data_IF_711796620042
#
_entry.id   IF_711796620042
#
_cell.length_a   1.000
_cell.length_b   1.000
_cell.length_c   1.000
_cell.angle_alpha   90.00
_cell.angle_beta   90.00
_cell.angle_gamma   90.00
#
_symmetry.space_group_name_H-M   'P 1'
#
loop_
_entity.id
_entity.type
_entity.pdbx_description
1 polymer ?
#
# COMPACT_ATOMS: atom_id res chain seq x y z
N UNK A 1 -12.45 9.46 16.09
CA UNK A 1 -12.47 8.56 14.88
C UNK A 1 -13.85 7.59 14.92
N UNK A 2 -14.19 7.43 13.64
CA UNK A 2 -15.01 6.04 13.46
C UNK A 2 -14.32 4.49 13.92
N UNK A 3 -15.06 3.84 13.68
CA UNK A 3 -14.27 2.55 13.59
C UNK A 3 -14.12 2.00 12.10
N UNK A 4 -13.06 1.71 12.20
CA UNK A 4 -12.43 1.06 10.42
C UNK A 4 -11.84 -0.26 11.08
N UNK A 5 -11.48 -1.15 9.89
CA UNK A 5 -11.33 -2.46 9.89
C UNK A 5 -10.34 -2.89 8.67
N UNK A 6 -8.83 -2.98 8.71
CA UNK A 6 -8.28 -3.52 7.33
C UNK A 6 -7.90 -5.30 7.48
N UNK A 7 -8.07 -5.54 6.61
CA UNK A 7 -7.21 -6.88 5.86
C UNK A 7 -6.67 -7.24 5.02
N UNK A 8 -5.37 -7.33 5.21
CA UNK A 8 -4.31 -6.99 4.23
C UNK A 8 -2.95 -8.00 3.92
N UNK A 9 -2.47 -8.56 2.97
CA UNK A 9 -1.29 -9.34 3.44
C UNK A 9 -0.03 -8.67 4.41
N UNK A 10 0.47 -9.43 4.83
CA UNK A 10 1.56 -8.93 5.98
C UNK A 10 2.86 -8.50 5.39
N UNK A 11 3.19 -8.76 4.12
CA UNK A 11 4.04 -9.03 3.04
C UNK A 11 3.59 -8.27 1.79
N UNK A 12 4.14 -8.01 0.88
CA UNK A 12 3.88 -7.45 -0.10
C UNK A 12 5.44 -7.09 -1.13
N UNK A 13 5.67 -7.47 -2.50
CA UNK A 13 6.86 -7.04 -3.30
C UNK A 13 6.58 -5.92 -3.77
N UNK A 14 7.92 -5.30 -3.79
CA UNK A 14 8.25 -3.88 -4.46
C UNK A 14 7.66 -3.91 -5.08
N UNK A 15 6.91 -2.12 -5.45
CA UNK A 15 5.98 -1.87 -6.74
C UNK A 15 4.88 -2.92 -7.00
N UNK A 16 4.42 -4.01 -6.21
CA UNK A 16 3.02 -4.87 -6.71
C UNK A 16 1.68 -4.23 -5.90
N UNK A 17 0.64 -4.23 -6.88
CA UNK A 17 -1.18 -4.38 -6.39
C UNK A 17 -1.30 -5.21 -5.53
N UNK A 18 -1.41 -4.46 -4.35
CA UNK A 18 -1.97 -5.56 -3.35
C UNK A 18 -3.63 -5.34 -3.35
N UNK A 19 -4.73 -6.31 -3.04
CA UNK A 19 -6.07 -6.34 -2.49
C UNK A 19 -6.19 -5.71 -1.17
N UNK A 20 -6.68 -4.74 -0.56
CA UNK A 20 -6.84 -4.33 0.57
C UNK A 20 -8.56 -4.75 1.57
N UNK A 21 -9.21 -5.86 1.62
CA UNK A 21 -10.37 -5.63 2.25
C UNK A 21 -10.39 -4.81 3.27
N UNK A 22 -11.73 -3.97 3.24
CA UNK A 22 -11.46 -3.00 4.37
C UNK A 22 -13.05 -2.86 4.58
N UNK A 23 -12.91 -2.17 5.76
CA UNK A 23 -14.70 -2.09 6.51
C UNK A 23 -14.22 -0.11 7.07
N UNK A 24 -15.56 0.69 7.16
CA UNK A 24 -15.75 2.15 7.14
C UNK A 24 -16.69 2.82 7.34
N UNK A 25 -16.98 4.11 7.56
CA UNK A 25 -17.92 5.18 6.99
C UNK A 25 -18.26 5.11 5.75
N UNK A 26 -16.86 5.15 4.48
CA UNK A 26 -16.88 4.85 3.53
C UNK A 26 -17.43 6.48 3.21
N UNK A 27 -17.34 7.77 3.86
CA UNK A 27 -17.32 9.09 3.95
C UNK A 27 -16.51 9.83 2.64
N UNK A 28 -16.97 10.20 2.25
CA UNK A 28 -16.09 11.48 1.26
C UNK A 28 -14.57 11.81 1.72
N UNK A 29 -13.36 11.29 0.94
CA UNK A 29 -12.67 11.61 1.30
C UNK A 29 -11.89 10.72 1.89
N UNK A 30 -12.50 9.81 2.21
CA UNK A 30 -11.76 8.40 2.95
C UNK A 30 -10.96 7.51 2.27
N UNK A 31 -9.85 7.34 2.27
CA UNK A 31 -8.87 7.12 1.65
C UNK A 31 -7.70 5.82 2.38
N UNK A 32 -7.23 4.53 1.80
CA UNK A 32 -6.02 3.73 2.50
C UNK A 32 -5.03 4.48 1.96
N UNK A 33 -4.19 4.80 2.58
CA UNK A 33 -2.94 5.37 2.40
C UNK A 33 -1.63 4.72 3.26
N UNK A 34 -0.51 4.54 2.28
CA UNK A 34 0.52 3.68 2.54
C UNK A 34 1.70 4.69 2.57
N UNK A 35 2.21 4.45 4.35
CA UNK A 35 3.41 5.60 4.70
C UNK A 35 4.33 4.94 5.86
N UNK A 36 5.16 5.65 5.98
CA UNK A 36 6.62 5.12 6.84
C UNK A 36 5.79 5.38 7.93
N UNK A 37 6.24 4.36 9.15
CA UNK A 37 5.82 4.08 10.31
C UNK A 37 6.28 5.64 10.82
N UNK A 38 5.70 5.80 12.26
CA UNK A 38 5.59 7.63 12.55
C UNK A 38 5.93 8.60 11.69
N UNK A 39 5.44 8.66 10.74
CA UNK A 39 5.60 9.49 10.23
C UNK A 39 4.05 10.14 9.86
N UNK A 40 4.13 11.51 9.88
CA UNK A 40 2.51 11.98 9.24
C UNK A 40 2.42 12.15 7.46
N UNK A 41 3.71 12.03 6.85
CA UNK A 41 3.27 11.75 5.36
C UNK A 41 3.02 10.72 4.94
N UNK A 42 2.63 10.19 3.64
CA UNK A 42 2.00 9.12 2.78
C UNK A 42 2.69 8.66 1.68
N UNK A 43 3.37 7.56 1.24
CA UNK A 43 4.51 7.61 -0.07
C UNK A 43 3.12 7.56 -1.24
N UNK A 44 2.05 6.77 -0.88
CA UNK A 44 0.79 6.24 -1.75
C UNK A 44 -0.63 6.20 -0.90
N UNK A 45 -1.63 6.41 -1.79
CA UNK A 45 -3.22 6.17 -1.47
C UNK A 45 -4.28 5.80 -2.70
N UNK A 46 -5.06 5.64 -2.33
CA UNK A 46 -6.54 5.34 -2.97
C UNK A 46 -7.94 5.71 -2.24
N UNK A 47 -8.45 6.08 -2.75
CA UNK A 47 -9.64 6.83 -2.01
C UNK A 47 -10.99 5.22 -2.04
N UNK A 48 -11.47 5.16 -1.25
CA UNK A 48 -12.22 3.95 -0.84
C UNK A 48 -13.47 3.72 -1.47
N UNK A 49 -14.17 5.34 -2.00
CA UNK A 49 -15.53 5.63 -2.36
C UNK A 49 -15.59 4.75 -3.53
N UNK A 50 -14.68 4.48 -4.06
CA UNK A 50 -14.06 4.24 -5.62
C UNK A 50 -14.10 2.96 -6.42
N UNK A 51 -13.60 2.18 -4.82
CA UNK A 51 -13.54 0.30 -5.41
C UNK A 51 -13.75 -0.12 -4.27
N UNK A 52 -14.60 -1.60 -4.26
CA UNK A 52 -14.51 -2.18 -2.76
C UNK A 52 -14.51 -3.51 -3.36
N UNK A 53 -13.18 -4.07 -3.19
CA UNK A 53 -12.23 -4.08 -2.18
C UNK A 53 -11.24 -3.18 -2.64
N UNK A 54 -10.44 -2.14 -2.11
CA UNK A 54 -9.46 -1.10 -2.60
C UNK A 54 -8.15 -1.74 -3.25
N UNK A 55 -7.95 -1.48 -4.15
CA UNK A 55 -6.33 -1.82 -4.97
C UNK A 55 -5.20 -0.98 -4.81
N UNK A 56 -4.53 -1.16 -4.01
CA UNK A 56 -3.53 -0.07 -3.36
C UNK A 56 -1.91 -0.65 -3.58
N UNK A 57 -1.25 0.42 -4.40
CA UNK A 57 0.39 -0.24 -4.86
C UNK A 57 0.88 0.12 -4.33
N UNK A 58 2.04 -0.94 -3.81
CA UNK A 58 3.08 -0.50 -2.80
C UNK A 58 4.16 0.10 -3.17
N UNK A 59 4.63 1.00 -2.61
CA UNK A 59 6.00 1.72 -2.44
C UNK A 59 7.22 0.77 -3.48
N UNK A 60 7.98 1.14 -3.86
CA UNK A 60 9.12 0.79 -4.89
C UNK A 60 10.51 0.24 -4.20
N UNK A 61 10.66 0.84 -3.05
CA UNK A 61 11.67 0.94 -2.52
C UNK A 61 10.78 -0.48 -0.68
N UNK A 62 12.02 -1.47 -0.65
CA UNK A 62 11.45 -2.60 0.59
C UNK A 62 11.66 -1.82 2.00
N UNK A 63 10.85 -2.59 2.85
CA UNK A 63 11.35 -1.63 3.73
C UNK A 63 9.87 -1.74 4.84
N UNK A 64 9.73 -1.10 6.22
CA UNK A 64 8.28 -1.56 6.74
C UNK A 64 7.38 -0.33 6.70
N UNK A 65 6.15 -0.67 6.05
CA UNK A 65 5.29 0.77 6.15
C UNK A 65 4.33 0.15 6.49
N UNK A 66 3.28 1.05 6.98
CA UNK A 66 2.00 1.26 7.09
C UNK A 66 0.86 1.51 6.38
N UNK A 67 -0.41 0.01 6.04
CA UNK A 67 -1.60 0.75 5.56
C UNK A 67 -2.67 1.69 6.69
N UNK A 68 -2.98 2.60 6.06
CA UNK A 68 -3.84 3.50 7.01
C UNK A 68 -4.92 3.58 6.01
N UNK A 69 -6.47 3.65 6.84
CA UNK A 69 -7.69 3.51 7.27
C UNK A 69 -7.24 5.66 7.08
N UNK A 70 -7.73 6.84 6.33
CA UNK A 70 -7.63 7.98 6.73
C UNK A 70 -9.10 8.33 6.28
N UNK A 71 -9.96 8.70 7.51
CA UNK A 71 -11.04 9.46 7.71
C UNK A 71 -11.20 10.55 6.93
N UNK A 72 -11.83 11.05 5.60
CA UNK A 72 -11.42 12.01 5.19
C UNK A 72 -12.16 13.53 5.41
N UNK A 73 -13.53 13.27 6.08
CA UNK A 73 -14.00 14.65 6.99
C UNK A 73 -13.39 15.54 8.07
N UNK A 74 -11.87 14.47 8.34
CA UNK A 74 -10.89 15.39 9.61
C UNK A 74 -9.26 14.88 9.29
N UNK A 75 -9.20 14.17 8.38
CA UNK A 75 -8.05 13.66 8.20
C UNK A 75 -7.53 12.90 9.12
N UNK A 76 -8.34 11.97 9.89
CA UNK A 76 -8.14 10.82 10.98
C UNK A 76 -7.73 10.13 11.19
N UNK A 77 -6.70 8.85 11.16
CA UNK A 77 -6.31 7.41 11.47
C UNK A 77 -7.01 6.33 12.10
N UNK A 78 -8.32 6.30 11.21
CA UNK A 78 -9.49 5.23 11.85
C UNK A 78 -8.95 3.62 11.86
N UNK A 79 -7.95 3.11 10.91
CA UNK A 79 -7.14 2.13 11.41
C UNK A 79 -5.55 1.75 10.58
N UNK A 80 -4.86 0.96 11.25
CA UNK A 80 -3.70 1.01 10.91
C UNK A 80 -3.44 -0.64 10.81
N UNK A 81 -2.55 -1.04 9.51
CA UNK A 81 -1.95 -2.26 8.98
C UNK A 81 -0.49 -2.35 8.50
N UNK A 82 -0.11 -2.85 9.58
CA UNK A 82 1.67 -3.03 9.39
C UNK A 82 1.99 -4.15 7.77
N UNK A 83 2.94 -3.88 6.90
CA UNK A 83 3.28 -4.48 6.03
C UNK A 83 4.72 -4.15 5.96
N UNK A 84 4.95 -5.23 5.41
CA UNK A 84 6.62 -5.54 4.97
C UNK A 84 7.15 -5.83 3.12
N UNK A 85 7.54 -4.45 2.71
CA UNK A 85 7.40 -4.77 1.41
C UNK A 85 9.39 -5.12 0.93
N UNK A 86 8.71 -5.83 0.43
CA UNK A 86 10.12 -7.56 0.21
C UNK A 86 10.79 -6.48 -1.23
N UNK A 87 11.93 -7.01 -1.85
CA UNK A 87 12.59 -6.29 -2.93
C UNK A 87 11.82 -7.35 -4.29
N UNK A 88 11.95 -6.34 -5.10
CA UNK A 88 11.17 -7.56 -6.46
C UNK A 88 12.39 -8.18 -6.80
N UNK A 89 12.41 -9.24 -7.41
CA UNK A 89 12.97 -10.30 -7.60
C UNK A 89 13.60 -10.51 -8.79
N UNK A 90 14.39 -9.25 -9.97
CA UNK A 90 14.06 -9.02 -11.22
C UNK A 90 16.06 -9.17 -11.25
N UNK A 91 15.27 -11.00 -12.06
CA UNK A 91 15.99 -11.83 -12.57
C UNK A 91 16.42 -10.97 -13.58
N UNK A 92 17.29 -10.29 -14.10
CA UNK A 92 18.42 -10.01 -15.32
C UNK A 92 18.85 -11.13 -16.27
N UNK A 93 17.84 -11.73 -16.64
CA UNK A 93 18.90 -12.71 -17.56
C UNK A 93 19.41 -11.76 -18.78
N UNK A 94 19.91 -10.97 -18.78
CA UNK A 94 21.20 -10.45 -19.85
C UNK A 94 21.26 -12.01 -20.61
N UNK A 95 21.43 -12.58 -22.52
CA UNK A 95 21.82 -13.07 -22.53
C UNK A 95 23.36 -13.14 -22.63
N UNK A 96 24.47 -13.47 -21.89
CA UNK A 96 25.69 -13.79 -21.87
C UNK A 96 26.19 -14.53 -23.33
N UNK A 97 26.36 -13.88 -24.14
CA UNK A 97 26.99 -13.84 -25.53
C UNK A 97 26.73 -12.73 -26.88
N UNK A 98 28.02 -11.89 -26.88
CA UNK A 98 28.05 -11.37 -28.25
C UNK A 98 29.79 -12.16 -28.29
N UNK A 99 30.04 -13.04 -29.02
CA UNK A 99 31.51 -13.11 -29.57
C UNK A 99 31.21 -12.73 -30.87
N UNK A 100 31.65 -11.52 -31.26
CA UNK A 100 31.93 -11.02 -32.87
C UNK A 100 33.42 -11.31 -32.66
N UNK A 101 33.94 -11.93 -33.69
CA UNK A 101 35.70 -12.16 -34.18
C UNK A 101 35.91 -11.60 -35.21
#
# INVERSE_FOLDING_TARGET
>A
TPDATLDAPITAVAGATITVDWSGPAAAGDSLTIALPDTESFVNFVYVAEAEPAQLRMPADPGVYEIRYIYGPNDEIAATHRITVTPADASIDAPATAFAG
#
